data_IF_717718638158
#
_entry.id   IF_717718638158
#
_cell.length_a   1.000
_cell.length_b   1.000
_cell.length_c   1.000
_cell.angle_alpha   90.00
_cell.angle_beta   90.00
_cell.angle_gamma   90.00
#
_symmetry.space_group_name_H-M   'P 1'
#
loop_
_entity.id
_entity.type
_entity.pdbx_description
1 polymer ?
#
# COMPACT_ATOMS: atom_id res chain seq x y z
N UNK A 1 -27.96 -17.84 -27.87
CA UNK A 1 -28.31 -16.62 -27.36
C UNK A 1 -28.18 -16.66 -25.49
N UNK A 2 -28.68 -17.83 -25.03
CA UNK A 2 -28.57 -17.22 -23.55
C UNK A 2 -27.01 -17.53 -23.01
N UNK A 3 -26.67 -18.56 -24.29
CA UNK A 3 -25.01 -18.70 -23.86
C UNK A 3 -23.92 -17.17 -23.88
N UNK A 4 -23.97 -16.61 -24.76
CA UNK A 4 -23.48 -15.24 -25.18
C UNK A 4 -23.79 -14.42 -24.44
N UNK A 5 -25.17 -14.09 -23.51
CA UNK A 5 -25.24 -13.43 -22.64
C UNK A 5 -24.69 -13.81 -20.88
N UNK A 6 -24.43 -15.16 -21.04
CA UNK A 6 -23.27 -15.62 -19.87
C UNK A 6 -22.30 -15.26 -19.83
N UNK A 7 -21.57 -14.86 -20.92
CA UNK A 7 -20.09 -15.06 -21.20
C UNK A 7 -20.32 -12.88 -21.05
N UNK A 8 -20.89 -12.65 -21.65
CA UNK A 8 -21.22 -11.02 -21.00
C UNK A 8 -21.17 -10.40 -19.76
N UNK A 9 -22.07 -10.99 -18.87
CA UNK A 9 -22.04 -10.92 -17.81
C UNK A 9 -20.97 -11.13 -17.12
N UNK A 10 -20.54 -12.40 -17.15
CA UNK A 10 -19.10 -12.91 -16.67
C UNK A 10 -17.90 -12.26 -17.16
N UNK A 11 -18.14 -11.21 -17.97
CA UNK A 11 -17.40 -10.48 -18.63
C UNK A 11 -16.93 -8.75 -17.65
N UNK A 12 -18.59 -8.47 -17.54
CA UNK A 12 -18.81 -7.37 -17.12
C UNK A 12 -18.49 -7.61 -15.04
N UNK A 13 -18.33 -8.80 -14.80
CA UNK A 13 -18.01 -9.08 -13.12
C UNK A 13 -17.04 -9.39 -13.19
N UNK A 14 -16.15 -9.70 -14.26
CA UNK A 14 -14.44 -9.43 -13.76
C UNK A 14 -13.85 -8.35 -14.14
N UNK A 15 -14.51 -7.68 -14.79
CA UNK A 15 -13.69 -5.99 -14.93
C UNK A 15 -14.17 -4.95 -13.61
N UNK A 16 -15.53 -5.25 -13.14
CA UNK A 16 -15.83 -4.78 -11.88
C UNK A 16 -14.83 -5.51 -10.76
N UNK A 17 -14.73 -6.69 -11.15
CA UNK A 17 -13.90 -7.23 -9.65
C UNK A 17 -12.57 -6.91 -9.52
N UNK A 18 -11.89 -6.52 -10.82
CA UNK A 18 -10.29 -6.28 -10.91
C UNK A 18 -10.41 -4.75 -10.62
N UNK A 19 -11.70 -3.60 -10.97
CA UNK A 19 -11.74 -2.17 -10.31
C UNK A 19 -11.64 -2.43 -9.02
N UNK A 20 -12.66 -3.19 -8.19
CA UNK A 20 -12.72 -3.16 -7.24
C UNK A 20 -11.24 -3.46 -6.39
N UNK A 21 -10.80 -4.55 -7.00
CA UNK A 21 -9.44 -5.10 -6.33
C UNK A 21 -8.21 -3.87 -6.10
N UNK A 22 -8.42 -2.99 -7.27
CA UNK A 22 -7.85 -1.82 -7.62
C UNK A 22 -7.74 -0.97 -6.66
N UNK A 23 -9.32 -0.56 -6.41
CA UNK A 23 -9.35 0.42 -5.12
C UNK A 23 -8.91 0.04 -3.63
N UNK A 24 -9.33 -1.02 -3.46
CA UNK A 24 -8.88 -1.69 -2.28
C UNK A 24 -7.24 -1.35 -1.92
N UNK A 25 -6.72 -2.02 -2.69
CA UNK A 25 -5.11 -1.93 -3.28
C UNK A 25 -4.73 -0.14 -2.45
N UNK A 26 -5.37 0.54 -3.64
CA UNK A 26 -5.29 1.80 -3.41
C UNK A 26 -5.35 2.50 -1.84
N UNK A 27 -6.88 1.96 -1.14
CA UNK A 27 -6.80 2.37 -0.31
C UNK A 27 -6.18 1.56 1.14
N UNK A 28 -5.86 0.71 1.11
CA UNK A 28 -4.39 -0.17 2.15
C UNK A 28 -3.10 0.61 1.50
N UNK A 29 -2.68 0.91 0.84
CA UNK A 29 -1.27 2.40 0.43
C UNK A 29 -1.73 3.55 1.17
N UNK A 30 -2.66 4.14 0.19
CA UNK A 30 -3.28 5.30 1.13
C UNK A 30 -3.06 4.85 2.69
N UNK A 31 -3.38 4.48 3.68
CA UNK A 31 -3.53 3.99 4.91
C UNK A 31 -2.12 3.47 5.52
N UNK A 32 -1.23 2.62 4.90
CA UNK A 32 -0.01 2.85 5.20
C UNK A 32 0.90 3.82 5.12
N UNK A 33 0.45 4.73 3.93
CA UNK A 33 0.74 6.35 4.21
C UNK A 33 0.73 7.75 4.64
N UNK A 34 0.06 7.39 5.74
CA UNK A 34 -0.50 8.27 6.34
C UNK A 34 0.30 8.66 6.64
N UNK A 35 0.09 10.60 7.06
CA UNK A 35 0.99 11.50 7.09
C UNK A 35 1.38 11.42 9.08
N UNK A 36 -0.01 11.15 9.52
CA UNK A 36 -0.16 10.72 10.95
C UNK A 36 0.62 9.81 11.19
N UNK A 37 1.64 9.08 12.19
CA UNK A 37 1.93 7.70 12.41
C UNK A 37 1.16 6.79 13.15
N UNK A 38 0.47 7.98 13.83
CA UNK A 38 -0.57 6.69 14.84
C UNK A 38 -2.10 6.28 14.08
N UNK A 39 -2.20 6.67 12.91
CA UNK A 39 -3.52 6.42 12.17
C UNK A 39 -2.81 4.93 11.21
N UNK A 40 -1.40 5.05 10.75
CA UNK A 40 -0.79 3.78 10.20
C UNK A 40 -1.38 2.70 10.70
N UNK A 41 -1.88 1.26 10.47
CA UNK A 41 -1.96 0.18 10.31
C UNK A 41 -0.48 -0.80 11.07
N UNK A 42 -0.72 -1.19 11.96
CA UNK A 42 -0.16 -2.71 12.35
C UNK A 42 0.07 -3.33 11.16
N UNK A 43 1.17 -3.88 10.99
CA UNK A 43 1.69 -4.98 9.46
C UNK A 43 1.21 -6.09 9.72
N UNK A 44 0.82 -6.46 11.14
CA UNK A 44 -0.27 -7.50 11.46
C UNK A 44 -1.90 -7.11 10.67
N UNK A 45 -2.30 -6.24 10.99
CA UNK A 45 -3.46 -5.58 10.40
C UNK A 45 -4.13 -5.60 8.95
N UNK A 46 -2.30 -5.06 8.17
CA UNK A 46 -2.26 -5.17 6.69
C UNK A 46 -2.42 -5.90 6.13
N UNK A 47 -1.66 -7.16 6.80
CA UNK A 47 -2.05 -8.64 6.31
C UNK A 47 -2.94 -9.46 6.17
N UNK A 48 -3.89 -8.80 7.14
CA UNK A 48 -5.38 -9.74 7.41
C UNK A 48 -6.43 -9.24 6.20
N UNK A 49 -6.13 -7.50 6.23
CA UNK A 49 -6.62 -7.32 5.11
C UNK A 49 -6.52 -7.66 3.77
N UNK A 50 -4.96 -7.77 3.01
CA UNK A 50 -4.80 -8.44 2.14
C UNK A 50 -5.08 -9.97 1.74
N UNK A 51 -5.50 -10.73 2.64
CA UNK A 51 -6.02 -12.11 2.88
C UNK A 51 -7.70 -11.78 2.79
N UNK A 52 -7.95 -10.46 2.75
CA UNK A 52 -9.83 -10.29 2.93
C UNK A 52 -10.25 -10.72 4.31
N UNK A 53 -9.54 -11.04 5.16
CA UNK A 53 -10.08 -11.41 6.66
C UNK A 53 -10.62 -9.87 7.61
N UNK A 54 -10.00 -9.27 7.20
CA UNK A 54 -10.67 -7.84 7.53
C UNK A 54 -10.79 -6.54 6.17
N UNK A 55 -11.44 -5.54 6.99
CA UNK A 55 -11.48 -4.39 5.91
C UNK A 55 -10.66 -3.45 5.79
N UNK A 56 -10.85 -2.54 5.54
CA UNK A 56 -9.66 -1.16 5.00
C UNK A 56 -10.17 -0.46 5.78
N UNK A 57 -9.49 0.46 6.43
CA UNK A 57 -10.78 1.20 7.42
C UNK A 57 -10.94 2.66 6.30
N UNK A 58 -12.17 3.00 6.71
CA UNK A 58 -13.16 3.66 6.03
C UNK A 58 -12.49 5.44 6.13
N UNK A 59 -12.06 5.67 7.52
CA UNK A 59 -11.50 6.98 7.89
C UNK A 59 -10.50 7.90 7.21
N UNK A 60 -10.04 7.32 6.03
CA UNK A 60 -8.50 7.30 5.20
C UNK A 60 -8.64 8.67 4.70
N UNK A 61 -7.65 9.75 4.84
CA UNK A 61 -7.42 10.73 4.59
C UNK A 61 -6.49 10.96 3.39
N UNK A 62 -6.62 10.84 2.19
CA UNK A 62 -5.69 10.53 0.97
C UNK A 62 -4.99 12.30 1.01
N UNK A 63 -4.29 12.67 2.17
CA UNK A 63 -3.74 14.04 1.78
C UNK A 63 -2.12 13.39 2.81
N UNK A 64 -1.36 13.50 0.97
CA UNK A 64 0.25 13.17 1.16
C UNK A 64 1.02 14.91 1.25
N UNK A 65 1.25 15.06 2.11
CA UNK A 65 1.82 16.36 2.54
C UNK A 65 3.64 16.62 1.86
N UNK A 66 4.24 15.39 1.99
CA UNK A 66 5.15 14.91 2.28
C UNK A 66 5.59 14.43 0.64
N UNK A 67 4.37 13.62 -0.08
CA UNK A 67 4.77 12.87 -1.41
C UNK A 67 5.16 14.11 -2.57
N UNK A 68 4.68 15.13 -2.50
CA UNK A 68 5.15 16.38 -3.46
C UNK A 68 6.59 16.97 -3.29
N UNK A 69 6.63 17.32 -2.23
CA UNK A 69 7.73 18.36 -2.20
C UNK A 69 8.83 17.74 -2.66
N UNK A 70 9.52 18.69 -3.50
CA UNK A 70 10.83 18.53 -4.37
C UNK A 70 11.70 18.53 -3.07
N UNK A 71 12.85 17.41 -2.95
CA UNK A 71 13.88 16.97 -1.91
C UNK A 71 14.37 18.55 -1.41
N UNK A 72 14.51 19.07 -0.34
CA UNK A 72 15.38 19.99 0.13
C UNK A 72 16.43 19.91 -0.58
N UNK A 73 17.36 21.34 -1.49
CA UNK A 73 18.11 21.00 -1.72
C UNK A 73 18.49 21.76 -1.22
N UNK A 74 19.28 21.35 0.65
CA UNK A 74 20.09 21.63 1.38
C UNK A 74 21.42 20.93 1.52
N UNK A 75 21.73 21.12 0.94
CA UNK A 75 23.27 20.18 1.36
C UNK A 75 24.07 20.41 2.55
N UNK A 76 23.60 19.26 3.25
CA UNK A 76 24.28 18.42 4.58
C UNK A 76 23.78 17.40 4.88
N UNK A 77 24.74 16.18 3.44
CA UNK A 77 25.08 15.09 4.32
C UNK A 77 25.41 14.45 5.24
N UNK A 78 24.56 14.54 6.54
CA UNK A 78 24.63 13.74 7.27
C UNK A 78 23.59 12.31 6.99
N UNK A 79 24.85 11.38 6.02
CA UNK A 79 24.27 10.04 5.66
C UNK A 79 24.81 9.90 6.78
N UNK A 80 24.18 9.16 7.97
CA UNK A 80 24.59 8.47 8.81
C UNK A 80 25.31 7.16 8.01
N UNK A 81 26.53 7.01 7.99
CA UNK A 81 27.28 6.10 6.74
C UNK A 81 26.67 4.81 7.34
N UNK A 82 26.58 3.54 5.95
CA UNK A 82 26.24 2.09 6.13
C UNK A 82 26.82 1.79 7.09
N UNK A 83 26.29 1.19 7.86
CA UNK A 83 26.97 -0.06 9.73
C UNK A 83 28.26 -0.91 8.37
N UNK A 84 29.11 -0.60 9.00
CA UNK A 84 30.11 -1.08 7.88
C UNK A 84 29.71 -3.31 7.92
N UNK A 85 30.11 -3.81 6.66
CA UNK A 85 29.64 -5.04 6.27
C UNK A 85 29.92 -6.00 7.23
N UNK A 86 30.89 -5.62 7.83
CA UNK A 86 31.54 -6.62 9.11
C UNK A 86 30.70 -7.05 10.05
N UNK A 87 29.46 -6.53 10.59
CA UNK A 87 28.67 -6.53 11.66
C UNK A 87 27.84 -7.82 10.59
N UNK A 88 27.76 -7.99 9.80
CA UNK A 88 26.65 -9.52 8.83
C UNK A 88 27.38 -10.86 8.92
N UNK A 89 28.92 -10.78 9.05
CA UNK A 89 29.63 -11.97 9.06
C UNK A 89 29.93 -12.51 10.74
N UNK A 90 28.58 -12.80 11.35
CA UNK A 90 28.53 -13.79 12.50
C UNK A 90 29.21 -14.82 12.09
N UNK A 91 30.19 -15.29 12.98
CA UNK A 91 30.45 -16.87 12.66
C UNK A 91 29.67 -17.78 12.55
N UNK A 92 29.86 -18.67 11.85
CA UNK A 92 28.26 -20.33 12.25
C UNK A 92 28.91 -20.93 13.27
#
# INVERSE_FOLDING_TARGET
MLTMKVHEAVRDEYMQSDRDDMIRMIKIAAWCLQDDPEKRPLMSTVVKVLEGVMEVDSNLVYKFSHALAPPPVADDYILSAPPPASVLSNPR
#
